data_IF_657625266924
#
_entry.id   IF_657625266924
#
_cell.length_a   1.000
_cell.length_b   1.000
_cell.length_c   1.000
_cell.angle_alpha   90.00
_cell.angle_beta   90.00
_cell.angle_gamma   90.00
#
_symmetry.space_group_name_H-M   'P 1'
#
loop_
_entity.id
_entity.type
_entity.pdbx_description
1 polymer ?
#
# COMPACT_ATOMS: atom_id res chain seq x y z
N UNK A 1 -6.58 -3.87 -40.30
CA UNK A 1 -6.25 -3.62 -38.98
C UNK A 1 -5.39 -2.87 -38.52
N UNK A 2 -5.63 -1.70 -38.64
CA UNK A 2 -4.12 -0.94 -37.53
C UNK A 2 -3.81 -1.02 -35.82
N UNK A 3 -2.54 -1.83 -36.21
CA UNK A 3 -1.46 -2.10 -35.04
C UNK A 3 -1.80 -0.83 -34.25
N UNK A 4 -2.33 -0.24 -33.43
CA UNK A 4 -1.58 1.05 -32.24
C UNK A 4 -0.82 0.50 -31.33
N UNK A 5 0.18 0.58 -31.79
CA UNK A 5 1.21 -0.02 -30.59
C UNK A 5 1.86 1.14 -29.28
N UNK A 6 1.60 0.82 -28.55
CA UNK A 6 2.24 1.64 -27.34
C UNK A 6 3.41 2.66 -27.51
N UNK A 7 3.28 3.86 -27.64
CA UNK A 7 4.43 4.45 -27.90
C UNK A 7 5.18 5.05 -25.94
N UNK A 8 6.25 4.92 -25.51
CA UNK A 8 6.72 5.42 -24.73
C UNK A 8 6.61 7.33 -24.35
N UNK A 9 6.91 7.02 -23.50
CA UNK A 9 6.16 8.61 -23.14
C UNK A 9 6.39 9.21 -21.59
N UNK A 10 6.74 10.32 -21.58
CA UNK A 10 7.20 10.94 -19.96
C UNK A 10 5.45 11.36 -20.45
N UNK A 11 5.29 11.42 -18.47
CA UNK A 11 4.34 11.86 -17.89
C UNK A 11 3.86 13.08 -18.18
N UNK A 12 4.91 14.06 -17.98
CA UNK A 12 4.57 15.32 -18.28
C UNK A 12 4.22 15.82 -19.56
N UNK A 13 4.15 14.97 -20.89
CA UNK A 13 3.79 15.30 -22.17
C UNK A 13 2.51 14.37 -22.72
N UNK A 14 1.96 13.08 -21.52
CA UNK A 14 0.68 12.63 -21.83
C UNK A 14 -0.55 13.64 -22.07
N UNK A 15 -1.02 13.23 -22.31
CA UNK A 15 -2.44 13.29 -23.03
C UNK A 15 -3.67 12.87 -23.22
N UNK A 16 -4.71 13.18 -22.84
CA UNK A 16 -6.08 12.15 -22.81
C UNK A 16 -5.70 11.36 -24.05
N UNK A 17 -6.38 10.46 -23.99
CA UNK A 17 -6.32 9.45 -25.28
C UNK A 17 -5.73 8.95 -25.54
N UNK A 18 -3.86 9.12 -24.91
CA UNK A 18 -2.50 8.70 -25.13
C UNK A 18 -2.69 7.22 -25.21
N UNK A 19 -2.26 5.79 -25.96
CA UNK A 19 -1.82 4.75 -25.74
C UNK A 19 -0.29 4.52 -25.38
N UNK A 20 0.04 4.42 -24.14
CA UNK A 20 1.42 4.29 -23.91
C UNK A 20 1.70 3.75 -22.80
N UNK A 21 3.07 3.60 -22.84
CA UNK A 21 4.30 2.30 -21.60
C UNK A 21 5.10 3.88 -21.16
N UNK A 22 4.68 3.62 -19.82
CA UNK A 22 5.20 4.31 -18.74
C UNK A 22 6.19 3.50 -17.35
N UNK A 23 7.45 3.64 -17.70
CA UNK A 23 8.31 3.34 -16.58
C UNK A 23 8.04 4.35 -15.45
N UNK A 24 7.75 3.81 -14.06
CA UNK A 24 7.47 4.73 -13.22
C UNK A 24 8.04 4.54 -11.43
N UNK A 25 8.04 4.77 -10.67
CA UNK A 25 8.53 4.97 -9.40
C UNK A 25 7.03 5.14 -8.76
N UNK A 26 6.58 3.86 -7.57
CA UNK A 26 5.89 4.10 -6.89
C UNK A 26 5.74 5.09 -5.58
N UNK A 27 4.85 6.16 -6.30
CA UNK A 27 5.00 7.32 -5.28
C UNK A 27 4.45 6.98 -3.91
N UNK A 28 2.77 6.60 -3.47
CA UNK A 28 2.30 6.00 -2.86
C UNK A 28 0.87 5.12 -3.35
N UNK A 29 0.47 4.29 -2.33
CA UNK A 29 -0.57 3.57 -2.73
C UNK A 29 -2.01 3.77 -2.27
N UNK A 30 -2.41 4.09 -2.77
CA UNK A 30 -4.29 3.91 -1.99
C UNK A 30 -4.72 2.12 -1.85
N UNK A 31 -4.69 1.50 -0.12
CA UNK A 31 -4.54 0.50 -0.05
C UNK A 31 -6.17 0.25 0.90
N UNK A 32 -7.16 -0.80 0.82
CA UNK A 32 -7.81 -0.98 1.95
C UNK A 32 -7.06 -2.47 2.11
N UNK A 33 -7.20 -2.33 3.68
CA UNK A 33 -6.59 -2.97 4.86
C UNK A 33 -8.23 -4.08 5.65
N UNK A 34 -7.67 -5.33 5.79
CA UNK A 34 -8.36 -6.10 7.02
C UNK A 34 -7.92 -5.18 8.32
N UNK A 35 -8.40 -5.56 9.58
CA UNK A 35 -8.21 -4.89 10.64
C UNK A 35 -6.82 -5.27 11.55
N UNK A 36 -6.47 -6.39 10.36
CA UNK A 36 -5.00 -7.35 10.99
C UNK A 36 -3.95 -6.79 9.52
N UNK A 37 -4.25 -5.46 8.99
CA UNK A 37 -3.60 -5.18 7.95
C UNK A 37 -3.19 -5.99 7.15
N UNK A 38 -3.75 -6.86 6.61
CA UNK A 38 -3.34 -7.56 5.71
C UNK A 38 -4.27 -6.47 3.59
N UNK A 39 -3.86 -6.21 3.00
CA UNK A 39 -4.32 -5.69 1.74
C UNK A 39 -5.27 -6.72 1.23
N UNK A 40 -6.03 -6.22 1.15
CA UNK A 40 -8.01 -6.41 0.60
C UNK A 40 -8.28 -5.89 -0.86
N UNK A 41 -7.41 -4.63 -0.97
CA UNK A 41 -7.65 -3.91 -2.11
C UNK A 41 -7.07 -2.90 -2.35
N UNK A 42 -6.81 -2.83 -3.53
CA UNK A 42 -5.85 -1.65 -4.83
C UNK A 42 -6.61 -1.22 -4.54
N UNK A 43 -6.72 0.39 -4.09
CA UNK A 43 -7.53 1.74 -4.42
C UNK A 43 -6.69 2.28 -5.57
N UNK A 44 -5.91 3.03 -5.85
CA UNK A 44 -5.44 3.00 -6.80
C UNK A 44 -3.46 3.18 -6.83
N UNK A 45 -2.23 3.04 -7.17
CA UNK A 45 -1.12 3.15 -7.40
C UNK A 45 -0.63 4.49 -7.90
N UNK A 46 -0.28 5.42 -7.54
CA UNK A 46 0.38 6.96 -7.84
C UNK A 46 1.78 6.64 -8.11
N UNK A 47 2.13 7.26 -9.52
CA UNK A 47 3.38 7.03 -9.99
C UNK A 47 3.88 8.67 -9.99
N UNK A 48 5.22 8.71 -10.21
CA UNK A 48 6.70 9.02 -11.08
C UNK A 48 7.32 8.90 -11.88
N UNK A 49 7.60 10.01 -12.89
CA UNK A 49 9.20 9.47 -13.55
C UNK A 49 10.03 10.87 -13.41
N UNK A 50 11.08 10.73 -14.38
CA UNK A 50 11.57 12.16 -14.06
C UNK A 50 11.32 13.88 -14.43
N UNK A 51 10.18 13.18 -15.30
CA UNK A 51 9.66 15.00 -15.48
C UNK A 51 8.37 15.21 -14.59
N UNK A 52 7.77 14.48 -13.99
CA UNK A 52 6.71 14.84 -13.22
C UNK A 52 6.34 13.72 -12.41
N UNK A 53 4.91 13.72 -11.79
CA UNK A 53 4.11 13.14 -11.36
C UNK A 53 2.96 13.26 -10.61
N UNK A 54 2.15 12.69 -11.08
CA UNK A 54 0.69 12.43 -10.56
C UNK A 54 -0.07 11.17 -11.23
N UNK A 55 0.27 10.55 -12.10
CA UNK A 55 -0.40 9.24 -12.94
C UNK A 55 -0.75 8.00 -11.99
N UNK A 56 -2.27 8.00 -12.19
CA UNK A 56 -2.82 7.10 -10.96
C UNK A 56 -3.04 6.06 -12.15
N UNK A 57 -2.96 4.70 -11.70
CA UNK A 57 -2.94 3.58 -11.79
C UNK A 57 -4.39 2.83 -11.08
N UNK A 58 -5.40 2.42 -12.14
CA UNK A 58 -6.87 1.87 -11.27
C UNK A 58 -7.13 0.67 -11.79
N UNK A 59 -7.79 -0.44 -10.83
CA UNK A 59 -7.94 -1.41 -11.38
C UNK A 59 -9.66 -1.82 -10.87
N UNK A 60 -10.11 -2.62 -11.82
CA UNK A 60 -11.83 -2.57 -11.03
C UNK A 60 -11.59 -3.84 -10.95
N UNK A 61 -12.96 -4.37 -10.50
CA UNK A 61 -13.57 -6.29 -10.31
C UNK A 61 -11.99 -6.78 -10.41
N UNK A 62 -12.15 -8.27 -11.12
CA UNK A 62 -11.44 -8.77 -11.07
C UNK A 62 -9.72 -8.31 -11.19
N UNK A 63 -9.79 -7.72 -12.47
CA UNK A 63 -8.16 -6.71 -13.02
C UNK A 63 -8.03 -6.42 -11.44
N UNK A 64 -8.53 -5.86 -10.74
CA UNK A 64 -8.10 -5.17 -9.20
C UNK A 64 -7.99 -6.61 -8.38
N UNK A 65 -8.50 -7.73 -8.43
CA UNK A 65 -7.72 -9.03 -7.56
C UNK A 65 -6.68 -9.58 -8.21
N UNK A 66 -6.86 -9.60 -9.09
CA UNK A 66 -5.28 -9.98 -9.78
C UNK A 66 -4.11 -8.81 -9.97
N UNK A 67 -4.05 -7.72 -9.54
CA UNK A 67 -3.52 -6.50 -9.71
C UNK A 67 -3.02 -6.77 -7.63
N UNK A 68 -4.16 -6.73 -6.88
CA UNK A 68 -3.37 -7.15 -5.81
C UNK A 68 -2.90 -8.72 -5.36
N UNK A 69 -3.39 -9.31 -6.00
CA UNK A 69 -2.37 -10.59 -6.20
C UNK A 69 -1.52 -10.61 -6.67
N UNK A 70 -1.31 -9.42 -7.59
CA UNK A 70 0.25 -9.40 -7.92
C UNK A 70 1.21 -8.17 -7.02
N UNK A 71 0.71 -7.75 -6.73
CA UNK A 71 0.90 -7.02 -5.24
C UNK A 71 1.76 -7.79 -4.14
N UNK A 72 0.95 -8.64 -3.61
CA UNK A 72 1.29 -9.91 -2.82
C UNK A 72 2.09 -10.73 -2.95
N UNK A 73 2.43 -10.84 -4.06
CA UNK A 73 3.32 -12.15 -4.91
C UNK A 73 4.80 -11.88 -4.33
N UNK A 74 5.23 -10.66 -3.66
CA UNK A 74 6.60 -10.62 -3.64
C UNK A 74 6.40 -10.49 -1.98
N UNK A 75 7.58 -10.96 -1.23
CA UNK A 75 8.18 -10.50 0.19
C UNK A 75 9.57 -9.84 0.26
N UNK A 76 9.36 -8.32 0.73
CA UNK A 76 7.75 -7.32 1.39
C UNK A 76 7.58 -7.51 -0.27
N UNK A 77 5.81 -6.57 0.13
CA UNK A 77 4.81 -6.57 -1.20
C UNK A 77 5.31 -5.30 -1.72
N UNK A 78 4.79 -5.32 -3.54
CA UNK A 78 5.01 -4.07 -4.01
C UNK A 78 4.51 -3.23 -3.64
N UNK A 79 5.34 -1.82 -3.12
CA UNK A 79 5.09 -0.54 -2.61
C UNK A 79 6.04 0.70 -2.67
N UNK A 80 5.27 1.88 -2.66
CA UNK A 80 6.44 2.72 -2.55
C UNK A 80 7.83 2.86 -2.53
N UNK A 81 8.51 3.36 -3.41
CA UNK A 81 9.72 3.26 -3.92
C UNK A 81 10.13 2.51 -5.32
N UNK A 82 9.57 1.13 -5.35
CA UNK A 82 9.61 -0.05 -6.68
C UNK A 82 9.43 0.73 -7.43
N UNK A 83 10.13 0.01 -8.62
CA UNK A 83 9.88 0.65 -10.35
C UNK A 83 9.32 -0.09 -11.09
N UNK A 84 8.19 0.44 -11.36
CA UNK A 84 7.25 -0.64 -12.59
C UNK A 84 7.37 0.02 -13.78
N UNK A 85 6.69 -0.69 -14.68
CA UNK A 85 6.26 -0.45 -15.69
C UNK A 85 4.35 -0.24 -16.39
N UNK A 86 3.94 0.58 -16.82
CA UNK A 86 2.76 0.49 -16.77
C UNK A 86 2.33 0.83 -18.59
N UNK A 87 1.23 0.01 -19.11
CA UNK A 87 0.63 -0.28 -20.33
C UNK A 87 -0.75 0.52 -20.20
N UNK A 88 -1.15 1.21 -20.98
CA UNK A 88 -2.28 1.80 -21.27
C UNK A 88 -3.15 3.04 -21.56
N UNK A 89 -4.27 3.35 -21.51
CA UNK A 89 -4.53 4.33 -22.50
C UNK A 89 -5.07 5.17 -21.74
N UNK A 90 -4.05 7.12 -21.46
CA UNK A 90 -4.48 7.73 -20.49
C UNK A 90 -6.01 8.55 -20.64
N UNK A 91 -6.70 8.32 -19.52
CA UNK A 91 -7.81 8.86 -19.02
C UNK A 91 -7.81 9.93 -17.85
N UNK A 92 -8.83 11.17 -17.83
CA UNK A 92 -9.51 11.63 -17.07
C UNK A 92 -10.04 11.14 -16.17
N UNK A 93 -9.61 10.88 -14.85
CA UNK A 93 -11.18 10.74 -13.75
C UNK A 93 -10.89 11.54 -12.49
N UNK A 94 -11.94 12.39 -12.61
CA UNK A 94 -11.81 13.03 -11.11
C UNK A 94 -10.84 14.22 -11.30
N UNK A 95 -10.17 15.00 -12.80
CA UNK A 95 -9.52 15.82 -12.76
C UNK A 95 -8.07 15.20 -13.08
N UNK A 96 -7.63 13.78 -12.79
CA UNK A 96 -6.69 13.46 -12.36
C UNK A 96 -6.01 12.54 -13.58
N UNK A 97 -5.45 12.30 -14.17
CA UNK A 97 -4.72 11.67 -15.42
C UNK A 97 -4.63 10.43 -14.59
N UNK A 98 -5.18 9.31 -15.72
CA UNK A 98 -4.73 7.45 -15.00
C UNK A 98 -4.76 7.08 -15.77
N UNK A 99 -4.35 6.18 -15.69
CA UNK A 99 -4.52 4.54 -16.32
C UNK A 99 -5.53 3.66 -15.54
N UNK A 100 -7.03 3.32 -16.44
CA UNK A 100 -7.49 2.37 -16.08
C UNK A 100 -7.06 0.74 -16.22
N UNK A 101 -6.50 -0.30 -15.45
CA UNK A 101 -5.66 -1.24 -15.79
C UNK A 101 -7.35 -2.31 -16.73
N UNK A 102 -6.66 -2.48 -17.75
CA UNK A 102 -7.88 -3.88 -18.55
C UNK A 102 -7.57 -4.92 -18.35
N UNK A 103 -6.00 -5.55 -17.94
CA UNK A 103 -5.76 -6.45 -17.77
C UNK A 103 -4.13 -6.35 -16.92
N UNK A 104 -3.99 -7.79 -16.31
CA UNK A 104 -2.78 -7.48 -15.62
C UNK A 104 -1.07 -7.87 -15.90
N UNK A 105 -1.62 -7.93 -17.11
CA UNK A 105 -0.49 -8.41 -18.06
C UNK A 105 0.32 -6.68 -18.32
N UNK A 106 -0.45 -6.10 -18.74
CA UNK A 106 -0.18 -4.18 -18.85
C UNK A 106 0.50 -4.09 -17.27
N UNK A 107 0.48 -4.05 -15.90
CA UNK A 107 1.58 -3.96 -15.37
C UNK A 107 2.51 -4.91 -14.94
N UNK A 108 3.65 -4.21 -14.56
CA UNK A 108 5.00 -5.36 -14.42
C UNK A 108 5.94 -4.11 -13.20
N UNK A 109 6.08 -4.96 -12.35
CA UNK A 109 7.22 -4.77 -11.88
C UNK A 109 8.67 -5.00 -12.24
N UNK A 110 9.51 -3.66 -12.62
CA UNK A 110 10.64 -3.89 -13.42
C UNK A 110 12.24 -3.96 -12.45
N UNK A 111 11.83 -3.32 -11.06
CA UNK A 111 12.71 -3.46 -9.75
C UNK A 111 12.03 -3.35 -8.40
N UNK A 112 12.66 -4.17 -7.83
CA UNK A 112 12.56 -4.11 -6.49
C UNK A 112 13.48 -3.11 -5.50
N UNK A 113 12.64 -1.95 -4.83
CA UNK A 113 13.96 -0.95 -4.64
C UNK A 113 13.56 -0.54 -2.96
N UNK A 114 12.29 -0.80 -2.54
CA UNK A 114 11.81 -1.08 -1.31
C UNK A 114 11.98 -2.35 -0.87
N UNK A 115 12.70 -2.80 0.24
CA UNK A 115 12.59 -3.87 1.24
C UNK A 115 12.14 -3.69 2.82
N UNK A 116 11.89 -2.90 3.04
CA UNK A 116 11.14 -2.40 4.50
C UNK A 116 10.18 -3.33 4.41
N UNK A 117 9.69 -4.21 6.24
CA UNK A 117 9.28 -5.32 6.04
C UNK A 117 7.82 -4.75 5.58
N UNK A 118 6.76 -5.99 5.62
CA UNK A 118 5.53 -5.98 6.00
C UNK A 118 4.92 -5.81 7.38
N UNK A 119 4.18 -4.97 7.79
CA UNK A 119 3.89 -5.65 9.09
C UNK A 119 2.43 -5.43 9.06
N UNK A 120 2.21 -6.97 10.23
CA UNK A 120 0.62 -7.46 10.32
C UNK A 120 0.45 -7.16 11.64
N UNK A 121 -0.18 -7.54 12.21
CA UNK A 121 -1.31 -7.23 13.50
C UNK A 121 -1.67 -8.74 14.08
N UNK A 122 -1.47 -9.15 15.23
CA UNK A 122 -2.24 -10.24 15.50
C UNK A 122 -3.00 -11.09 15.89
N UNK A 123 -4.19 -11.90 15.13
CA UNK A 123 -5.47 -12.25 15.44
C UNK A 123 -5.91 -12.39 16.64
N UNK A 124 -5.08 -13.02 17.24
CA UNK A 124 -4.62 -13.84 18.37
C UNK A 124 -4.23 -12.64 19.68
N UNK A 125 -4.32 -12.44 20.79
CA UNK A 125 -3.44 -11.88 22.14
C UNK A 125 -2.56 -12.08 22.35
N UNK A 126 -1.75 -10.99 22.19
CA UNK A 126 -0.31 -10.99 22.38
C UNK A 126 -0.16 -10.62 23.85
N UNK A 127 1.46 -10.35 24.11
CA UNK A 127 1.78 -9.55 25.37
C UNK A 127 2.02 -8.26 24.71
N UNK A 128 1.50 -7.56 23.71
CA UNK A 128 2.25 -6.45 23.28
C UNK A 128 0.74 -5.88 22.39
N UNK A 129 -0.05 -5.15 23.12
CA UNK A 129 -1.03 -4.58 22.77
C UNK A 129 -1.64 -3.11 23.02
N UNK A 130 -2.35 -2.54 21.80
CA UNK A 130 -3.14 -0.59 22.13
C UNK A 130 -4.28 -1.24 21.78
N UNK A 131 -4.84 0.33 22.14
CA UNK A 131 -6.20 0.48 21.74
C UNK A 131 -6.19 0.59 19.71
N UNK A 132 -7.51 0.11 19.33
CA UNK A 132 -7.44 0.44 18.10
C UNK A 132 -7.59 1.94 18.01
N UNK A 133 -8.05 3.17 18.80
CA UNK A 133 -7.80 4.28 19.00
C UNK A 133 -6.93 5.40 19.33
N UNK A 134 -5.70 4.61 20.07
CA UNK A 134 -4.67 5.56 19.89
C UNK A 134 -3.49 4.42 19.91
N UNK A 135 -2.28 5.33 19.74
CA UNK A 135 -1.17 4.95 19.76
C UNK A 135 -0.17 4.60 20.65
N UNK A 136 -0.40 4.52 21.68
CA UNK A 136 0.17 3.94 23.00
C UNK A 136 -0.11 2.32 22.94
N UNK A 137 1.07 1.91 23.03
CA UNK A 137 1.39 0.40 23.20
C UNK A 137 1.56 -0.46 24.88
N UNK A 138 0.96 -1.04 24.94
CA UNK A 138 1.23 -1.53 26.36
C UNK A 138 2.27 -3.21 26.28
N UNK A 139 3.15 -3.51 27.02
CA UNK A 139 3.35 -4.81 27.15
C UNK A 139 3.46 -5.21 28.44
N UNK A 140 2.62 -4.46 29.97
CA UNK A 140 3.16 -5.11 31.02
C UNK A 140 1.51 -5.79 31.26
N UNK A 141 0.75 -6.58 31.36
CA UNK A 141 -0.94 -7.19 31.86
C UNK A 141 -0.96 -6.69 32.45
N UNK A 142 -0.19 -5.90 33.69
CA UNK A 142 -0.56 -5.31 34.78
C UNK A 142 -0.64 -3.70 34.98
N UNK A 143 -0.92 -3.07 33.34
CA UNK A 143 -0.88 -1.66 33.37
C UNK A 143 -2.27 -1.31 33.45
N UNK A 144 -1.96 -0.73 34.82
CA UNK A 144 -3.79 0.13 35.00
C UNK A 144 -4.56 0.81 33.93
N UNK A 145 -3.27 1.46 32.86
CA UNK A 145 -4.22 1.87 31.57
C UNK A 145 -4.33 0.87 30.35
N UNK A 146 -3.71 -0.22 30.31
CA UNK A 146 -3.62 -1.11 29.00
C UNK A 146 -5.04 -2.18 29.91
N UNK A 147 -5.55 -2.04 31.06
CA UNK A 147 -6.12 -3.26 31.66
C UNK A 147 -7.64 -2.64 31.62
N UNK A 148 -7.78 -1.13 31.14
CA UNK A 148 -9.30 -0.53 30.95
C UNK A 148 -9.81 -0.38 29.36
N UNK A 149 -8.51 -1.05 28.42
CA UNK A 149 -9.24 -1.34 26.81
C UNK A 149 -9.39 -1.78 27.42
N UNK A 150 -11.16 -2.78 26.54
CA UNK A 150 -12.11 -3.38 26.11
C UNK A 150 -11.02 -4.24 25.21
N UNK A 151 -11.65 -5.70 25.30
CA UNK A 151 -11.11 -6.73 23.84
C UNK A 151 -11.70 -6.20 22.75
N UNK A 152 -12.83 -6.19 22.66
CA UNK A 152 -13.21 -5.75 21.09
C UNK A 152 -12.32 -4.56 20.94
N UNK A 153 -11.73 -3.39 21.65
CA UNK A 153 -11.59 -2.43 21.14
C UNK A 153 -9.26 -2.61 21.08
N UNK A 154 -8.93 -3.77 21.63
CA UNK A 154 -7.73 -3.87 21.46
C UNK A 154 -7.09 -4.27 20.37
N UNK A 155 -6.03 -4.09 19.79
CA UNK A 155 -5.04 -4.61 18.56
C UNK A 155 -3.53 -5.18 19.49
N UNK A 156 -3.26 -6.50 18.67
CA UNK A 156 -2.37 -7.25 19.58
C UNK A 156 -1.02 -7.34 18.22
N UNK A 157 0.35 -7.42 18.77
CA UNK A 157 1.45 -7.22 17.69
C UNK A 157 2.21 -8.42 17.70
N UNK A 158 3.11 -8.35 16.71
CA UNK A 158 3.92 -9.67 17.25
C UNK A 158 5.13 -9.31 17.78
N UNK A 159 5.78 -8.30 17.84
CA UNK A 159 6.84 -7.43 18.24
C UNK A 159 6.51 -6.55 18.47
N UNK A 160 7.34 -5.61 19.45
CA UNK A 160 7.60 -4.37 20.33
C UNK A 160 8.15 -3.28 18.91
N UNK A 161 9.09 -3.89 18.11
CA UNK A 161 9.58 -3.27 16.74
C UNK A 161 8.55 -3.08 15.77
N UNK A 162 7.52 -4.06 15.82
CA UNK A 162 6.01 -3.48 14.75
C UNK A 162 5.53 -2.19 15.25
N UNK A 163 4.90 -2.67 16.51
CA UNK A 163 4.43 -0.93 16.97
C UNK A 163 4.77 0.00 16.57
N UNK A 164 6.52 0.20 17.42
CA UNK A 164 7.14 1.55 17.10
C UNK A 164 7.48 1.85 15.15
N UNK A 165 7.63 0.63 14.30
CA UNK A 165 7.65 0.99 13.10
C UNK A 165 6.31 1.76 12.40
N UNK A 166 4.99 0.77 13.20
CA UNK A 166 3.88 1.77 12.75
C UNK A 166 3.66 2.98 13.65
N UNK A 167 4.37 3.91 14.29
CA UNK A 167 4.47 4.93 14.81
C UNK A 167 3.23 4.80 16.41
N UNK A 168 3.17 3.66 16.91
CA UNK A 168 3.13 3.77 18.26
C UNK A 168 4.16 3.71 18.80
N UNK A 169 4.03 4.74 20.49
CA UNK A 169 5.09 4.44 21.62
C UNK A 169 4.21 3.64 22.33
N UNK A 170 5.25 3.55 23.60
CA UNK A 170 5.37 2.81 24.93
C UNK A 170 4.76 3.46 26.09
N UNK A 171 3.13 3.19 26.36
CA UNK A 171 2.65 3.41 27.61
C UNK A 171 4.10 3.49 28.60
N UNK A 172 4.00 5.21 29.68
CA UNK A 172 4.69 5.69 30.09
C UNK A 172 4.67 4.63 31.78
N UNK A 173 3.76 4.10 31.71
CA UNK A 173 3.86 3.16 33.06
C UNK A 173 4.71 1.87 32.91
N UNK A 174 3.89 1.54 31.35
CA UNK A 174 5.22 -0.11 30.79
C UNK A 174 6.25 0.32 30.50
N UNK A 175 7.00 1.34 30.11
CA UNK A 175 8.26 2.16 29.83
C UNK A 175 9.04 1.90 31.29
N UNK A 176 8.19 1.84 32.82
CA UNK A 176 8.89 2.19 33.97
C UNK A 176 9.09 0.65 34.80
N UNK A 177 7.76 -0.34 34.32
CA UNK A 177 7.83 -1.56 34.98
C UNK A 177 7.32 -2.28 33.94
#
# INVERSE_FOLDING_TARGET
MYNIEPGNKDIAKIKEGDFVVIDGIIQSMGVYKDEYNHIQKIKYIKIRDNTGGDLRIVAFDDVNNDLTNYIKSTTPTIKEGDKIEVIGTISVYNGIYAIVLKDIGDFKLIKKENYEKDIYLSPNPTNIWASKSSKLYHINPNCPYGKKIKDGNRKYFYCEQDAIDLGYNICKWCSKN
#
